data_IF_217938977900
#
_entry.id   IF_217938977900
#
_cell.length_a   1.000
_cell.length_b   1.000
_cell.length_c   1.000
_cell.angle_alpha   90.00
_cell.angle_beta   90.00
_cell.angle_gamma   90.00
#
_symmetry.space_group_name_H-M   'P 1'
#
loop_
_entity.id
_entity.type
_entity.pdbx_description
1 polymer ?
#
# COMPACT_ATOMS: atom_id res chain seq x y z
N UNK A 1 -20.60 37.08 -32.30
CA UNK A 1 -19.18 35.95 -31.67
C UNK A 1 -19.87 35.04 -31.25
N UNK A 2 -19.38 33.76 -32.37
CA UNK A 2 -19.79 32.15 -32.35
C UNK A 2 -18.71 31.76 -31.50
N UNK A 3 -18.79 30.69 -30.70
CA UNK A 3 -17.82 30.01 -29.71
C UNK A 3 -18.10 28.57 -30.29
N UNK A 4 -17.03 28.07 -30.96
CA UNK A 4 -17.08 26.69 -31.99
C UNK A 4 -16.98 25.47 -30.84
N UNK A 5 -17.42 24.69 -30.63
CA UNK A 5 -17.78 23.23 -29.95
C UNK A 5 -16.83 22.76 -30.47
N UNK A 6 -15.41 22.55 -30.22
CA UNK A 6 -14.72 21.55 -30.82
C UNK A 6 -14.69 19.90 -30.22
N UNK A 7 -15.55 19.21 -31.35
CA UNK A 7 -16.21 17.98 -30.96
C UNK A 7 -14.64 16.61 -30.82
N UNK A 8 -14.38 16.24 -29.28
CA UNK A 8 -13.40 15.40 -29.36
C UNK A 8 -13.94 14.09 -29.82
N UNK A 9 -13.03 13.50 -31.24
CA UNK A 9 -13.30 12.28 -31.56
C UNK A 9 -12.63 11.46 -30.64
N UNK A 10 -13.58 10.68 -29.98
CA UNK A 10 -13.09 9.42 -29.03
C UNK A 10 -12.41 8.35 -29.95
N UNK A 11 -10.82 8.10 -29.76
CA UNK A 11 -10.50 6.73 -30.37
C UNK A 11 -9.92 5.99 -29.88
N UNK A 12 -11.22 4.88 -29.77
CA UNK A 12 -11.06 3.63 -29.38
C UNK A 12 -9.88 2.51 -29.52
N UNK A 13 -8.88 3.02 -28.95
CA UNK A 13 -7.37 2.59 -28.61
C UNK A 13 -8.16 0.87 -28.06
N UNK A 14 -8.13 0.08 -29.22
CA UNK A 14 -8.24 -1.33 -29.10
C UNK A 14 -7.05 -1.67 -28.05
N UNK A 15 -6.88 -2.07 -26.97
CA UNK A 15 -6.33 -2.87 -26.39
C UNK A 15 -6.13 -4.21 -26.01
N UNK A 16 -5.29 -4.41 -27.01
CA UNK A 16 -4.74 -5.55 -27.38
C UNK A 16 -4.19 -6.24 -25.80
N UNK A 17 -4.56 -6.81 -25.37
CA UNK A 17 -4.63 -7.43 -23.94
C UNK A 17 -3.44 -8.62 -24.02
N UNK A 18 -2.48 -8.21 -24.31
CA UNK A 18 -1.06 -9.53 -24.71
C UNK A 18 -1.20 -10.27 -23.18
N UNK A 19 -1.90 -11.32 -22.91
CA UNK A 19 -2.10 -11.95 -21.18
C UNK A 19 -0.78 -11.73 -20.99
N UNK A 20 -0.60 -11.01 -20.01
CA UNK A 20 0.52 -11.54 -18.61
C UNK A 20 -0.58 -12.39 -17.69
N UNK A 21 -0.91 -13.82 -17.93
CA UNK A 21 -1.19 -14.59 -16.95
C UNK A 21 -0.13 -15.19 -16.51
N UNK A 22 -0.10 -14.20 -14.86
CA UNK A 22 -0.08 -14.06 -13.87
C UNK A 22 -0.36 -15.69 -13.28
N UNK A 23 0.51 -17.00 -12.57
CA UNK A 23 -0.85 -17.84 -12.26
C UNK A 23 -1.61 -17.27 -10.98
N UNK A 24 -3.18 -17.54 -11.05
CA UNK A 24 -4.15 -17.13 -10.47
C UNK A 24 -3.60 -17.36 -9.11
N UNK A 25 -3.73 -16.35 -8.00
CA UNK A 25 -3.37 -16.58 -6.79
C UNK A 25 -4.84 -17.77 -5.98
N UNK A 26 -3.95 -18.96 -5.55
CA UNK A 26 -4.76 -19.91 -5.17
C UNK A 26 -5.81 -19.78 -4.20
N UNK A 27 -7.23 -19.78 -5.15
CA UNK A 27 -8.52 -19.17 -4.28
C UNK A 27 -9.02 -19.58 -3.66
N UNK A 28 -9.02 -20.80 -2.91
CA UNK A 28 -9.47 -21.91 -2.14
C UNK A 28 -9.16 -21.71 -0.66
N UNK A 29 -7.84 -20.79 -0.30
CA UNK A 29 -7.55 -21.22 1.66
C UNK A 29 -7.38 -19.53 2.11
N UNK A 30 -7.47 -18.77 1.01
CA UNK A 30 -6.43 -17.31 1.52
C UNK A 30 -7.90 -16.26 1.95
N UNK A 31 -7.75 -15.50 2.83
CA UNK A 31 -8.62 -14.40 2.82
C UNK A 31 -7.93 -13.31 3.53
N UNK A 32 -8.29 -12.50 2.13
CA UNK A 32 -7.52 -11.03 2.00
C UNK A 32 -8.77 -10.47 3.07
N UNK A 33 -7.99 -9.32 3.37
CA UNK A 33 -9.12 -8.09 4.27
C UNK A 33 -8.01 -6.99 3.62
N UNK A 34 -9.17 -6.40 3.50
CA UNK A 34 -8.68 -4.88 3.03
C UNK A 34 -9.30 -3.85 3.99
N UNK A 35 -8.33 -3.43 5.21
CA UNK A 35 -9.10 -2.53 5.90
C UNK A 35 -8.63 -1.06 5.94
N UNK A 36 -10.47 0.06 5.45
CA UNK A 36 -10.17 1.09 4.96
C UNK A 36 -10.58 2.20 6.48
N UNK A 37 -9.66 2.39 6.79
CA UNK A 37 -9.62 3.48 7.82
C UNK A 37 -9.76 5.14 7.25
N UNK A 38 -9.85 5.48 6.25
CA UNK A 38 -10.49 6.70 5.52
C UNK A 38 -11.98 7.07 5.82
N UNK A 39 -12.68 7.10 6.41
CA UNK A 39 -13.87 7.26 6.91
C UNK A 39 -14.51 8.67 6.29
N UNK A 40 -13.73 9.24 5.69
CA UNK A 40 -13.89 10.63 4.73
C UNK A 40 -13.92 10.50 3.94
N UNK A 41 -13.44 9.44 2.58
CA UNK A 41 -12.96 9.35 1.59
C UNK A 41 -11.59 9.99 0.88
N UNK A 42 -10.85 10.61 1.80
CA UNK A 42 -9.48 10.50 1.20
C UNK A 42 -8.88 9.30 1.11
N UNK A 43 -8.11 9.15 -0.22
CA UNK A 43 -7.48 8.61 -0.81
C UNK A 43 -8.32 7.12 -1.14
N UNK A 44 -9.73 7.84 -1.99
CA UNK A 44 -10.33 6.64 -2.37
C UNK A 44 -9.43 5.95 -3.18
N UNK A 45 -8.73 6.24 -4.44
CA UNK A 45 -8.15 5.97 -5.22
C UNK A 45 -7.03 4.67 -4.89
N UNK A 46 -6.75 4.81 -3.84
CA UNK A 46 -5.72 4.19 -2.86
C UNK A 46 -6.43 2.82 -2.55
N UNK A 47 -7.45 2.94 -2.11
CA UNK A 47 -8.56 1.80 -1.83
C UNK A 47 -9.25 0.99 -3.10
N UNK A 48 -9.69 1.87 -3.70
CA UNK A 48 -9.63 1.10 -5.06
C UNK A 48 -9.02 0.60 -5.87
N UNK A 49 -7.88 0.90 -6.10
CA UNK A 49 -6.66 0.46 -6.15
C UNK A 49 -6.32 -1.03 -6.01
N UNK A 50 -6.23 -1.38 -4.60
CA UNK A 50 -6.02 -2.52 -3.70
C UNK A 50 -7.37 -3.31 -4.38
N UNK A 51 -8.48 -2.84 -4.62
CA UNK A 51 -9.58 -3.37 -4.87
C UNK A 51 -9.60 -4.37 -6.49
N UNK A 52 -9.26 -3.12 -7.17
CA UNK A 52 -8.74 -3.53 -9.20
C UNK A 52 -8.25 -4.85 -8.84
N UNK A 53 -7.31 -4.26 -8.38
CA UNK A 53 -5.74 -5.85 -8.29
C UNK A 53 -5.74 -7.10 -7.30
N UNK A 54 -6.69 -7.36 -6.71
CA UNK A 54 -7.28 -7.85 -5.24
C UNK A 54 -8.52 -8.79 -6.64
N UNK A 55 -9.18 -8.06 -7.17
CA UNK A 55 -10.38 -8.76 -7.93
C UNK A 55 -9.86 -9.05 -9.03
N UNK A 56 -8.69 -8.29 -9.89
CA UNK A 56 -8.48 -8.80 -11.23
C UNK A 56 -7.54 -10.32 -10.89
N UNK A 57 -6.52 -10.25 -9.63
CA UNK A 57 -5.90 -11.48 -9.66
C UNK A 57 -7.10 -12.73 -9.11
N UNK A 58 -8.54 -12.51 -9.19
CA UNK A 58 -8.95 -13.92 -8.37
C UNK A 58 -8.96 -13.88 -7.05
N UNK A 59 -8.67 -12.85 -6.51
CA UNK A 59 -8.50 -13.16 -4.98
C UNK A 59 -9.58 -13.28 -4.30
N UNK A 60 -10.21 -13.91 -3.32
CA UNK A 60 -11.06 -13.78 -2.30
C UNK A 60 -10.75 -12.85 -1.51
N UNK A 61 -11.76 -11.58 -1.14
CA UNK A 61 -11.72 -10.74 -0.63
C UNK A 61 -12.56 -9.79 0.33
N UNK A 62 -12.25 -9.13 1.26
CA UNK A 62 -13.51 -8.58 1.90
C UNK A 62 -13.09 -7.30 2.17
N UNK A 63 -13.78 -6.11 2.39
CA UNK A 63 -13.69 -4.64 2.90
C UNK A 63 -14.26 -4.88 4.37
N UNK A 64 -13.65 -4.43 5.48
CA UNK A 64 -13.46 -3.86 6.50
C UNK A 64 -13.34 -2.25 6.99
N UNK A 65 -14.25 -2.05 8.05
CA UNK A 65 -13.78 -0.55 8.53
C UNK A 65 -12.80 -0.59 10.08
N UNK A 66 -12.75 0.80 10.33
CA UNK A 66 -11.77 0.94 12.08
C UNK A 66 -12.94 -0.09 12.81
N UNK A 67 -14.47 -0.34 12.64
CA UNK A 67 -15.01 -0.46 13.87
C UNK A 67 -15.67 -2.10 13.67
N UNK A 68 -14.91 -3.11 12.35
CA UNK A 68 -14.75 -4.26 12.42
C UNK A 68 -14.02 -5.21 13.32
N UNK A 69 -14.22 -6.49 13.56
CA UNK A 69 -13.29 -7.31 14.26
C UNK A 69 -12.70 -7.67 12.95
N UNK A 70 -11.73 -7.89 12.41
CA UNK A 70 -10.63 -8.79 11.69
C UNK A 70 -11.03 -10.24 11.67
N UNK A 71 -11.55 -11.00 10.92
CA UNK A 71 -11.71 -12.63 11.30
C UNK A 71 -10.43 -13.21 11.57
N UNK A 72 -10.19 -14.23 12.28
CA UNK A 72 -9.41 -14.67 13.28
C UNK A 72 -8.70 -15.30 11.96
N UNK A 73 -9.20 -15.71 10.80
CA UNK A 73 -8.91 -16.44 9.53
C UNK A 73 -8.20 -15.42 8.73
N UNK A 74 -7.60 -14.39 9.40
CA UNK A 74 -7.22 -13.60 7.91
C UNK A 74 -5.85 -14.06 7.92
N UNK A 75 -5.64 -14.00 6.42
CA UNK A 75 -4.54 -14.48 6.00
C UNK A 75 -3.80 -13.20 5.71
N UNK A 76 -4.20 -12.27 4.71
CA UNK A 76 -3.24 -11.23 4.66
C UNK A 76 -4.43 -9.69 5.16
N UNK A 77 -3.73 -9.13 5.77
CA UNK A 77 -4.42 -7.53 6.34
C UNK A 77 -4.02 -6.41 5.28
N UNK A 78 -4.46 -5.89 4.56
CA UNK A 78 -4.02 -4.44 3.86
C UNK A 78 -4.68 -3.10 4.54
N UNK A 79 -4.26 -2.29 4.74
CA UNK A 79 -4.39 -1.24 5.01
C UNK A 79 -4.02 -0.06 4.21
N UNK A 80 -4.93 0.30 3.38
CA UNK A 80 -4.71 1.33 2.21
C UNK A 80 -4.18 2.50 2.50
N UNK A 81 -3.46 3.69 2.68
CA UNK A 81 -3.61 4.89 2.54
C UNK A 81 -3.86 5.47 4.16
N UNK A 82 -3.23 5.00 4.97
CA UNK A 82 -3.63 5.17 6.36
C UNK A 82 -2.95 6.74 6.77
N UNK A 83 -4.35 7.42 6.91
CA UNK A 83 -3.89 9.05 7.59
C UNK A 83 -3.49 8.86 9.46
N UNK A 84 -4.31 8.06 9.88
CA UNK A 84 -4.42 8.11 11.26
C UNK A 84 -4.81 6.53 11.33
N UNK A 85 -4.13 5.98 12.72
CA UNK A 85 -4.50 4.47 13.26
C UNK A 85 -4.80 4.84 14.28
N UNK A 86 -6.77 4.92 14.38
CA UNK A 86 -7.23 4.39 15.47
C UNK A 86 -7.19 3.29 16.65
N UNK A 87 -7.16 3.81 17.72
CA UNK A 87 -6.85 2.62 18.92
C UNK A 87 -7.59 1.05 18.25
N UNK A 88 -8.92 1.19 18.01
CA UNK A 88 -9.37 -0.76 17.41
C UNK A 88 -8.88 -0.73 16.25
N UNK A 89 -8.35 -0.19 15.66
CA UNK A 89 -7.52 -0.26 14.05
C UNK A 89 -5.84 -1.13 14.75
N UNK A 90 -5.60 0.13 15.87
CA UNK A 90 -3.69 -0.77 15.99
C UNK A 90 -4.25 -2.38 16.53
N UNK A 91 -4.83 -2.26 17.41
CA UNK A 91 -5.66 -3.69 17.95
C UNK A 91 -6.09 -4.85 17.07
N UNK A 92 -6.39 -4.69 16.19
CA UNK A 92 -6.86 -5.69 15.45
C UNK A 92 -5.70 -6.01 14.54
N UNK A 93 -4.75 -4.93 13.97
CA UNK A 93 -3.33 -5.20 13.49
C UNK A 93 -2.63 -6.05 14.18
N UNK A 94 -2.38 -6.03 15.72
CA UNK A 94 -1.58 -6.41 16.40
C UNK A 94 -2.22 -7.89 16.23
N UNK A 95 -3.21 -7.73 16.42
CA UNK A 95 -4.02 -9.22 16.38
C UNK A 95 -3.89 -9.90 15.46
N UNK A 96 -3.67 -9.26 14.09
CA UNK A 96 -3.04 -10.32 13.12
C UNK A 96 -1.69 -10.84 12.50
N UNK A 97 -1.25 -9.60 13.27
CA UNK A 97 0.29 -10.08 13.59
C UNK A 97 0.69 -11.04 14.03
N UNK A 98 -0.21 -11.42 15.94
CA UNK A 98 0.19 -12.25 16.74
C UNK A 98 -0.70 -13.70 16.25
N UNK A 99 -1.66 -13.88 15.31
CA UNK A 99 -2.49 -14.74 15.15
C UNK A 99 -1.64 -15.66 13.27
N UNK A 100 -0.22 -14.54 13.18
CA UNK A 100 0.60 -15.02 11.90
C UNK A 100 -0.09 -14.32 10.71
N UNK A 101 -0.99 -13.53 10.61
CA UNK A 101 -1.13 -12.75 9.19
C UNK A 101 0.23 -12.13 8.71
N UNK A 102 0.10 -11.79 7.75
CA UNK A 102 0.72 -10.84 7.14
C UNK A 102 0.26 -9.66 7.06
N UNK A 103 0.32 -8.13 7.60
CA UNK A 103 -0.25 -6.86 7.41
C UNK A 103 0.72 -5.81 6.12
N UNK A 104 0.40 -5.73 5.47
CA UNK A 104 0.53 -4.70 4.64
C UNK A 104 0.27 -3.25 4.75
N UNK A 105 1.02 -2.69 5.41
CA UNK A 105 0.43 -0.98 5.96
C UNK A 105 1.27 -0.20 5.16
N UNK A 106 -0.02 0.82 4.47
CA UNK A 106 0.30 1.49 3.66
C UNK A 106 -0.21 3.23 4.26
N UNK A 107 1.01 3.88 4.46
CA UNK A 107 0.88 5.51 4.96
C UNK A 107 0.83 6.17 4.45
N UNK A 108 -0.82 6.78 4.26
CA UNK A 108 -1.29 7.61 4.21
C UNK A 108 -0.60 9.04 4.99
N UNK A 109 0.20 9.15 6.21
CA UNK A 109 0.47 10.22 6.76
C UNK A 109 1.23 11.30 5.95
N UNK A 110 1.81 11.43 4.63
CA UNK A 110 2.41 12.22 4.38
C UNK A 110 2.01 13.51 3.70
N UNK A 111 0.34 12.89 3.50
CA UNK A 111 -1.00 13.99 3.70
C UNK A 111 -1.80 14.42 4.66
N UNK A 112 -1.48 13.85 5.76
CA UNK A 112 -2.21 14.00 6.96
C UNK A 112 -1.35 15.45 7.39
N UNK A 113 -2.68 16.31 8.62
CA UNK A 113 -2.21 17.60 9.08
C UNK A 113 -1.75 17.15 10.28
N UNK A 114 -0.93 18.12 11.14
CA UNK A 114 0.67 17.55 11.52
C UNK A 114 -0.66 16.92 12.77
N UNK A 115 -1.68 17.26 13.23
CA UNK A 115 -2.50 16.08 14.39
C UNK A 115 -2.25 15.13 14.01
N UNK A 116 -2.91 14.23 13.00
CA UNK A 116 -2.82 13.12 12.28
C UNK A 116 -1.84 12.40 12.18
N UNK A 117 -1.08 13.49 11.84
CA UNK A 117 0.79 12.77 11.62
C UNK A 117 1.33 12.12 12.94
N UNK A 118 1.36 13.29 13.84
CA UNK A 118 1.72 12.67 15.36
C UNK A 118 1.21 11.97 15.73
N UNK A 119 -0.40 11.69 15.75
CA UNK A 119 -1.24 10.61 15.73
C UNK A 119 -0.69 8.62 15.20
N UNK A 120 -0.46 9.38 13.89
CA UNK A 120 -0.07 7.81 13.09
C UNK A 120 1.55 7.86 13.95
N UNK A 121 2.70 8.68 14.10
CA UNK A 121 3.39 8.51 14.41
C UNK A 121 3.56 7.77 15.79
N UNK A 122 3.05 8.43 16.67
CA UNK A 122 2.94 7.49 17.57
C UNK A 122 2.20 6.16 17.78
N UNK A 123 1.10 5.91 16.97
CA UNK A 123 0.62 4.66 16.87
C UNK A 123 1.77 3.41 16.01
N UNK A 124 2.65 3.91 15.35
CA UNK A 124 3.35 2.92 14.59
C UNK A 124 4.50 2.66 15.67
N UNK A 125 5.10 3.77 15.99
CA UNK A 125 5.92 3.46 17.41
C UNK A 125 5.84 2.70 18.65
N UNK A 126 4.73 2.86 19.18
CA UNK A 126 4.13 2.52 20.49
C UNK A 126 3.78 0.91 20.14
N UNK A 127 3.28 0.55 19.10
CA UNK A 127 2.36 -0.57 19.12
C UNK A 127 3.27 -1.49 17.79
N UNK A 128 3.60 -1.03 16.80
CA UNK A 128 4.31 -1.49 15.67
C UNK A 128 6.09 -1.25 15.62
N UNK A 129 6.49 -0.31 16.63
CA UNK A 129 7.48 -0.17 16.86
C UNK A 129 8.61 0.08 15.66
N UNK A 130 8.09 1.13 14.90
CA UNK A 130 8.59 1.73 13.76
C UNK A 130 8.56 3.14 14.01
N UNK A 131 9.59 3.25 13.66
CA UNK A 131 10.30 5.02 13.28
C UNK A 131 10.18 5.57 12.01
N UNK A 132 9.24 6.95 11.79
CA UNK A 132 9.24 7.45 11.00
C UNK A 132 9.84 8.49 10.58
N UNK A 133 10.32 9.64 9.56
CA UNK A 133 10.87 10.36 9.80
C UNK A 133 9.62 11.62 9.37
N UNK A 134 9.40 12.90 8.94
CA UNK A 134 8.86 13.87 9.07
C UNK A 134 8.83 13.78 7.49
N UNK A 135 7.47 13.98 6.57
CA UNK A 135 6.93 14.00 5.11
C UNK A 135 8.18 14.56 4.30
N UNK A 136 8.38 14.05 3.33
CA UNK A 136 8.94 14.65 2.37
C UNK A 136 8.36 14.59 0.78
N UNK A 137 8.47 15.64 0.84
CA UNK A 137 7.34 16.25 -0.62
C UNK A 137 8.38 15.98 -1.78
N UNK A 138 7.90 15.04 -3.07
CA UNK A 138 9.33 14.64 -3.99
C UNK A 138 9.13 15.55 -5.66
N UNK A 139 7.52 16.42 -5.01
CA UNK A 139 7.39 17.22 -6.27
C UNK A 139 7.54 18.88 -5.85
N UNK A 140 8.81 19.28 -4.79
CA UNK A 140 8.73 20.28 -4.32
C UNK A 140 8.41 22.05 -5.53
N UNK A 141 8.57 21.82 -6.60
CA UNK A 141 8.35 22.13 -7.57
C UNK A 141 8.14 21.95 -8.95
N UNK A 142 7.33 22.72 -9.40
CA UNK A 142 6.76 21.88 -11.30
C UNK A 142 8.01 22.37 -12.08
N UNK A 143 9.61 22.47 -11.56
CA UNK A 143 10.49 22.48 -12.30
C UNK A 143 11.37 20.77 -12.31
N UNK A 144 10.94 20.24 -11.94
CA UNK A 144 11.86 19.03 -11.98
C UNK A 144 10.85 18.21 -12.66
N UNK A 145 11.41 17.84 -14.21
CA UNK A 145 10.79 16.87 -14.82
C UNK A 145 11.49 15.53 -14.42
N UNK A 146 11.76 15.41 -13.76
CA UNK A 146 11.76 13.85 -13.17
C UNK A 146 10.67 13.16 -12.29
N UNK A 147 10.37 12.18 -12.92
CA UNK A 147 9.12 11.59 -11.92
C UNK A 147 9.71 10.52 -11.18
N UNK A 148 9.56 10.82 -9.76
CA UNK A 148 9.87 10.11 -9.01
C UNK A 148 9.77 8.43 -9.17
N UNK A 149 10.43 7.83 -8.65
CA UNK A 149 10.10 6.21 -8.62
C UNK A 149 10.43 5.57 -7.19
N UNK A 150 9.72 4.27 -7.03
CA UNK A 150 10.24 3.72 -5.80
C UNK A 150 10.64 2.15 -6.19
N UNK A 151 11.87 2.17 -5.80
CA UNK A 151 12.61 1.45 -6.37
C UNK A 151 12.29 0.28 -5.12
N UNK A 152 12.01 -1.28 -5.47
CA UNK A 152 11.42 -2.37 -4.86
C UNK A 152 12.18 -3.28 -4.89
N UNK A 153 12.81 -3.75 -3.78
CA UNK A 153 14.11 -4.85 -4.29
C UNK A 153 13.67 -6.76 -3.76
N UNK A 154 12.48 -5.97 -2.87
CA UNK A 154 11.72 -7.49 -2.74
C UNK A 154 10.24 -7.05 -2.70
N UNK A 155 9.03 -8.66 -2.70
CA UNK A 155 10.03 -9.68 -3.25
C UNK A 155 10.65 -10.24 -4.35
N UNK A 156 10.59 -9.06 -5.71
CA UNK A 156 10.94 -8.82 -6.58
C UNK A 156 11.51 -6.97 -7.40
N UNK A 157 12.72 -7.43 -7.92
CA UNK A 157 13.31 -5.89 -8.16
C UNK A 157 11.96 -5.23 -9.23
N UNK A 158 11.28 -3.96 -8.91
CA UNK A 158 10.65 -3.27 -9.11
C UNK A 158 10.57 -2.16 -9.00
N UNK A 159 10.27 -1.16 -10.36
CA UNK A 159 10.22 0.22 -10.12
C UNK A 159 8.59 0.82 -10.23
N UNK A 160 8.25 0.99 -8.91
CA UNK A 160 7.02 1.67 -9.09
C UNK A 160 6.74 3.50 -9.56
N UNK A 161 6.29 3.94 -9.83
CA UNK A 161 5.84 5.37 -9.83
C UNK A 161 5.63 5.69 -8.82
N UNK A 162 5.73 6.40 -8.13
CA UNK A 162 5.45 7.64 -6.93
C UNK A 162 4.47 8.81 -6.96
N UNK A 163 3.82 9.46 -7.21
CA UNK A 163 2.69 10.11 -7.27
C UNK A 163 2.82 11.62 -6.03
N UNK A 164 3.31 11.74 -5.33
CA UNK A 164 3.84 12.94 -4.51
C UNK A 164 4.79 13.04 -3.21
N UNK A 165 3.94 12.55 -2.31
CA UNK A 165 4.32 12.32 -0.97
C UNK A 165 5.06 11.18 -0.39
N UNK A 166 5.92 11.26 0.34
CA UNK A 166 6.47 10.11 1.08
C UNK A 166 6.99 10.01 2.76
N UNK A 167 7.23 9.03 3.69
CA UNK A 167 7.03 9.16 4.94
C UNK A 167 8.59 7.39 4.84
N UNK A 168 9.70 8.80 4.71
CA UNK A 168 10.62 7.64 5.27
C UNK A 168 10.59 7.21 6.53
N UNK A 169 11.79 6.25 6.16
CA UNK A 169 11.67 5.60 7.56
C UNK A 169 12.94 6.34 8.22
N UNK A 170 12.96 5.82 9.60
CA UNK A 170 14.17 6.44 10.31
C UNK A 170 14.60 4.82 10.75
N UNK A 171 16.40 4.74 9.89
CA UNK A 171 16.87 3.55 10.07
C UNK A 171 16.96 3.50 11.72
N UNK A 172 17.10 2.75 11.97
CA UNK A 172 17.52 1.53 13.51
C UNK A 172 17.98 0.58 13.32
N UNK A 173 18.96 0.34 14.02
CA UNK A 173 19.56 -1.73 13.63
C UNK A 173 18.75 -2.17 14.81
N UNK A 174 18.62 -3.48 13.14
CA UNK A 174 17.65 -4.46 13.77
C UNK A 174 15.53 -4.13 13.53
N UNK A 175 15.46 -3.47 13.53
CA UNK A 175 13.85 -3.10 12.78
C UNK A 175 13.44 -3.51 12.08
N UNK A 176 13.91 -4.89 10.95
CA UNK A 176 13.64 -5.06 9.75
C UNK A 176 14.65 -4.89 8.67
N UNK A 177 14.40 -5.62 7.30
CA UNK A 177 14.93 -5.24 5.94
C UNK A 177 14.49 -4.05 5.43
N UNK A 178 14.55 -3.40 4.67
CA UNK A 178 14.18 -2.10 4.07
C UNK A 178 14.42 -2.70 2.65
N UNK A 179 12.86 -2.63 1.81
CA UNK A 179 12.56 -3.55 0.66
C UNK A 179 12.43 -2.28 -0.19
N UNK A 180 12.40 -1.03 0.38
CA UNK A 180 12.43 0.05 -0.82
C UNK A 180 12.51 0.95 -0.98
N UNK A 181 13.19 1.92 -1.60
CA UNK A 181 13.57 3.37 -1.56
C UNK A 181 13.11 4.58 -2.48
N UNK A 182 13.47 5.93 -2.49
CA UNK A 182 12.94 6.78 -3.60
C UNK A 182 13.96 7.56 -3.49
N UNK A 183 14.75 8.04 -4.16
CA UNK A 183 15.75 8.93 -4.26
C UNK A 183 16.59 8.93 -3.09
N UNK A 184 16.87 7.73 -2.82
CA UNK A 184 18.24 6.98 -1.91
C UNK A 184 17.34 7.23 0.14
N UNK A 185 15.83 7.46 0.08
CA UNK A 185 14.88 7.96 0.90
C UNK A 185 14.41 6.19 0.98
N UNK A 186 14.64 5.34 2.62
CA UNK A 186 14.28 4.02 2.80
C UNK A 186 12.51 4.59 3.09
N UNK A 187 11.78 3.90 2.03
CA UNK A 187 10.26 4.05 2.06
C UNK A 187 9.52 2.71 2.61
N UNK A 188 10.23 1.52 2.39
CA UNK A 188 9.17 0.26 2.73
C UNK A 188 10.81 -0.66 3.96
N UNK A 189 9.49 -1.11 4.37
CA UNK A 189 10.77 -2.39 5.19
C UNK A 189 9.49 -3.37 5.03
N UNK A 190 9.84 -4.79 5.48
CA UNK A 190 9.79 -5.63 5.93
C UNK A 190 10.19 -6.26 7.44
N UNK A 191 9.46 -7.32 8.06
CA UNK A 191 10.02 -7.57 9.27
C UNK A 191 8.93 -8.59 9.87
N UNK A 192 9.20 -9.54 10.37
CA UNK A 192 8.68 -10.66 11.20
C UNK A 192 8.31 -9.53 12.54
N UNK A 193 7.16 -9.72 12.91
CA UNK A 193 6.20 -8.98 14.04
C UNK A 193 5.29 -10.29 14.71
N UNK A 194 5.07 -10.64 15.67
CA UNK A 194 4.74 -11.85 16.47
C UNK A 194 4.85 -13.16 15.84
N UNK A 195 4.15 -13.91 15.20
CA UNK A 195 4.05 -14.93 14.65
C UNK A 195 3.97 -14.46 13.23
N UNK A 196 3.78 -13.36 12.73
CA UNK A 196 3.10 -12.49 11.14
C UNK A 196 4.37 -11.99 10.66
N UNK A 197 4.15 -11.52 9.51
CA UNK A 197 4.88 -10.66 9.18
C UNK A 197 4.36 -9.26 9.01
N UNK A 198 5.03 -7.94 8.96
CA UNK A 198 4.67 -6.26 8.82
C UNK A 198 5.35 -6.13 7.85
N UNK A 199 4.70 -5.45 6.84
CA UNK A 199 5.23 -4.81 5.38
C UNK A 199 4.36 -3.36 5.52
N UNK A 200 5.57 -2.36 5.55
CA UNK A 200 5.32 -1.09 5.84
C UNK A 200 5.47 -0.24 4.55
N UNK A 201 4.72 0.55 3.74
CA UNK A 201 4.94 1.15 2.86
C UNK A 201 4.85 2.74 3.09
N UNK A 202 5.65 2.99 3.04
CA UNK A 202 6.08 4.65 3.88
C UNK A 202 5.70 5.88 2.47
N UNK A 203 5.60 5.25 1.07
CA UNK A 203 5.36 5.29 -0.09
C UNK A 203 3.88 4.74 -0.60
N UNK A 204 2.66 5.59 -1.31
CA UNK A 204 1.28 5.32 -1.41
C UNK A 204 1.16 4.13 -2.57
N UNK A 205 1.35 3.11 -2.43
CA UNK A 205 1.10 2.06 -3.78
C UNK A 205 -0.11 2.18 -4.23
N UNK A 206 -1.27 2.52 -3.73
CA UNK A 206 -2.45 2.46 -3.90
C UNK A 206 -2.74 3.03 -5.44
N UNK A 207 -2.14 4.57 -5.24
CA UNK A 207 -2.45 5.54 -6.64
C UNK A 207 -1.88 4.77 -8.06
N UNK A 208 -0.65 4.14 -7.56
CA UNK A 208 0.06 3.46 -9.04
C UNK A 208 -0.80 1.99 -9.37
N UNK A 209 -1.51 1.42 -8.58
CA UNK A 209 -2.46 0.19 -8.55
C UNK A 209 -3.69 1.13 -9.73
N UNK A 210 -4.23 2.10 -8.78
CA UNK A 210 -5.50 3.21 -9.45
C UNK A 210 -4.91 2.84 -10.87
N UNK A 211 -4.10 3.67 -11.01
CA UNK A 211 -3.62 4.13 -12.29
C UNK A 211 -3.26 3.00 -13.37
N UNK A 212 -3.50 1.91 -12.87
CA UNK A 212 -3.23 0.71 -13.97
C UNK A 212 -1.40 0.19 -14.05
N UNK A 213 -0.68 0.98 -12.96
CA UNK A 213 0.39 0.30 -13.44
C UNK A 213 0.76 -1.18 -12.76
N UNK A 214 1.69 -1.62 -14.30
CA UNK A 214 1.72 -3.27 -14.11
C UNK A 214 2.82 -3.13 -13.14
N UNK A 215 3.67 -2.47 -13.28
CA UNK A 215 5.20 -2.67 -12.20
C UNK A 215 4.36 -2.84 -10.69
N UNK A 216 3.77 -1.68 -10.13
CA UNK A 216 2.62 -2.13 -8.98
C UNK A 216 1.63 -3.28 -8.49
N UNK A 217 1.04 -3.27 -9.57
CA UNK A 217 0.03 -4.60 -9.58
C UNK A 217 0.95 -5.97 -9.59
N UNK A 218 2.15 -6.07 -10.53
CA UNK A 218 3.08 -7.28 -10.39
C UNK A 218 3.64 -7.19 -8.92
N UNK A 219 4.36 -6.51 -8.44
CA UNK A 219 4.91 -6.31 -7.56
C UNK A 219 3.75 -6.87 -5.93
N UNK A 220 2.44 -6.01 -5.94
CA UNK A 220 1.66 -6.76 -4.91
C UNK A 220 1.22 -8.15 -4.89
N UNK A 221 0.78 -8.54 -6.27
CA UNK A 221 0.93 -10.30 -6.25
C UNK A 221 1.67 -10.94 -5.64
N UNK A 222 3.52 -10.36 -6.08
CA UNK A 222 3.99 -11.29 -5.70
C UNK A 222 4.58 -11.52 -4.07
N UNK A 223 4.51 -10.16 -3.55
CA UNK A 223 3.90 -9.57 -2.34
C UNK A 223 3.07 -10.33 -1.85
N UNK A 224 1.87 -10.27 -2.20
CA UNK A 224 0.97 -11.56 -1.42
C UNK A 224 1.52 -12.87 -1.89
N UNK A 225 1.65 -13.88 -2.42
CA UNK A 225 1.87 -14.71 -2.94
C UNK A 225 3.34 -15.08 -1.86
N UNK A 226 4.35 -14.27 -1.75
CA UNK A 226 5.75 -15.00 -0.54
C UNK A 226 5.01 -14.84 0.59
N UNK A 227 4.01 -13.51 0.98
CA UNK A 227 3.52 -13.49 2.44
C UNK A 227 2.18 -14.65 2.73
N UNK A 228 1.99 -15.61 1.87
CA UNK A 228 1.46 -16.63 1.80
C UNK A 228 2.06 -18.03 1.93
N UNK A 229 3.25 -17.75 1.64
CA UNK A 229 4.12 -18.99 1.16
C UNK A 229 4.67 -19.21 3.07
N UNK A 230 5.00 -18.13 3.62
CA UNK A 230 6.13 -18.38 4.63
C UNK A 230 5.05 -18.96 5.53
N UNK A 231 3.54 -19.83 5.12
CA UNK A 231 2.80 -20.17 6.26
C UNK A 231 2.50 -21.55 6.52
N UNK A 232 3.24 -22.26 5.09
CA UNK A 232 3.35 -23.57 4.71
C UNK A 232 4.19 -24.30 4.84
#
# INVERSE_FOLDING_TARGET
MGITRRRFLGYTAGVVTAGLRGLPLDPTSRRYVLLDLNERGCFRESVSGYESALTSAGAQWTRADARWMVPSRCAVLIVPAALEIPPPAVRAIVSCLQAGASVILESGAGFAVDRAFRAHRVALRDYLQLQIEAPVDLWPDNSSQRIPYVDYTWPRPAKVRDFSRVVPLQRQEGEGEVIAWVDGLPVALKRSSGRGNLIFLGSPLGPALWAGDAQARRWLLDCLRTAGAERA
#
